data_IF_076322968183
#
_entry.id   IF_076322968183
#
_cell.length_a   1.000
_cell.length_b   1.000
_cell.length_c   1.000
_cell.angle_alpha   90.00
_cell.angle_beta   90.00
_cell.angle_gamma   90.00
#
_symmetry.space_group_name_H-M   'P 1'
#
loop_
_entity.id
_entity.type
_entity.pdbx_description
1 polymer ?
#
# COMPACT_ATOMS: atom_id res chain seq x y z
N UNK A 1 14.13 47.22 8.81
CA UNK A 1 13.12 46.58 9.37
C UNK A 1 12.32 46.18 7.98
N UNK A 2 12.16 44.75 7.58
CA UNK A 2 11.50 44.61 6.62
C UNK A 2 10.11 44.33 6.73
N UNK A 3 9.62 45.05 6.32
CA UNK A 3 7.67 44.99 6.42
C UNK A 3 7.45 43.42 5.70
N UNK A 4 7.09 42.38 6.60
CA UNK A 4 6.78 41.13 5.65
C UNK A 4 5.01 41.72 5.35
N UNK A 5 5.09 41.57 4.49
CA UNK A 5 3.22 42.02 4.13
C UNK A 5 3.00 40.65 4.74
N UNK A 6 1.69 40.85 5.56
CA UNK A 6 0.94 39.43 5.33
C UNK A 6 0.83 38.62 4.37
N UNK A 7 0.52 37.04 4.43
CA UNK A 7 -0.02 36.47 3.50
C UNK A 7 -0.96 36.29 2.89
N UNK A 8 -0.81 36.98 1.63
CA UNK A 8 -2.53 36.70 0.77
C UNK A 8 -3.39 35.26 1.52
N UNK A 9 -4.76 35.92 1.60
CA UNK A 9 -5.88 34.43 1.89
C UNK A 9 -5.72 33.45 0.77
N UNK A 10 -4.88 33.68 -0.27
CA UNK A 10 -4.82 32.41 -1.75
C UNK A 10 -3.32 31.69 -0.66
N UNK A 11 -2.75 32.38 -0.50
CA UNK A 11 -1.43 31.76 0.28
C UNK A 11 -2.04 30.80 1.29
N UNK A 12 -2.36 31.11 2.35
CA UNK A 12 -2.90 30.44 3.62
C UNK A 12 -3.61 29.40 3.10
N UNK A 13 -4.64 29.67 2.10
CA UNK A 13 -5.47 28.36 1.74
C UNK A 13 -4.38 27.39 0.72
N UNK A 14 -3.51 27.58 0.30
CA UNK A 14 -2.79 26.61 -0.04
C UNK A 14 -2.07 26.00 0.52
N UNK A 15 -1.65 26.45 1.97
CA UNK A 15 -0.88 25.88 2.89
C UNK A 15 -1.22 25.12 3.38
N UNK A 16 -2.67 25.55 3.48
CA UNK A 16 -3.84 25.12 4.93
C UNK A 16 -4.13 23.36 3.69
N UNK A 17 -4.20 23.39 2.70
CA UNK A 17 -4.87 22.25 1.41
C UNK A 17 -3.81 21.57 1.55
N UNK A 18 -1.98 21.68 1.48
CA UNK A 18 -0.88 20.95 1.71
C UNK A 18 -1.28 20.41 2.93
N UNK A 19 -1.78 20.68 3.77
CA UNK A 19 -1.52 19.96 5.96
C UNK A 19 -2.55 19.08 5.65
N UNK A 20 -3.77 19.46 4.77
CA UNK A 20 -5.07 18.62 4.74
C UNK A 20 -4.40 17.50 3.86
N UNK A 21 -3.97 17.42 2.64
CA UNK A 21 -3.31 16.34 1.89
C UNK A 21 -2.37 15.49 2.42
N UNK A 22 -1.55 16.15 3.68
CA UNK A 22 -0.36 15.46 4.34
C UNK A 22 -1.16 14.68 5.29
N UNK A 23 -2.36 15.14 5.80
CA UNK A 23 -2.74 14.60 7.46
C UNK A 23 -3.83 12.96 6.88
N UNK A 24 -4.39 13.45 5.61
CA UNK A 24 -5.13 12.51 5.03
C UNK A 24 -3.85 11.16 4.12
N UNK A 25 -2.86 11.91 4.13
CA UNK A 25 -1.54 11.05 3.99
C UNK A 25 -1.30 9.66 5.07
N UNK A 26 -1.32 10.76 6.43
CA UNK A 26 -0.96 10.41 7.13
C UNK A 26 -2.09 9.21 7.78
N UNK A 27 -3.58 9.43 7.76
CA UNK A 27 -4.79 8.61 8.42
C UNK A 27 -4.62 7.51 7.14
N UNK A 28 -4.49 7.70 5.68
CA UNK A 28 -3.96 6.68 5.05
C UNK A 28 -3.40 5.48 5.77
N UNK A 29 -2.02 5.94 5.82
CA UNK A 29 -1.03 4.89 6.16
C UNK A 29 -1.46 4.28 7.50
N UNK A 30 -1.79 5.09 8.54
CA UNK A 30 -2.33 4.36 10.26
C UNK A 30 -3.44 3.40 9.61
N UNK A 31 -4.64 3.79 9.10
CA UNK A 31 -6.18 3.06 9.39
C UNK A 31 -6.02 2.24 7.97
N UNK A 32 -5.54 2.16 6.83
CA UNK A 32 -5.64 1.58 5.69
C UNK A 32 -5.01 0.30 5.73
N UNK A 33 -3.46 0.95 6.05
CA UNK A 33 -2.33 0.08 6.12
C UNK A 33 -1.89 -0.83 6.92
N UNK A 34 -2.38 -0.07 8.27
CA UNK A 34 -2.62 -0.68 9.12
C UNK A 34 -3.15 -1.72 9.50
N UNK A 35 -4.34 -1.60 9.59
CA UNK A 35 -5.59 -2.81 8.73
C UNK A 35 -5.05 -3.75 8.29
N UNK A 36 -4.52 -3.69 6.98
CA UNK A 36 -4.01 -4.67 5.80
C UNK A 36 -2.81 -5.30 6.38
N UNK A 37 -2.02 -4.56 6.99
CA UNK A 37 -0.47 -5.45 7.80
C UNK A 37 -1.08 -5.99 9.03
N UNK A 38 -2.36 -5.87 10.02
CA UNK A 38 -2.81 -6.83 10.70
C UNK A 38 -3.53 -8.06 10.66
N UNK A 39 -4.51 -7.32 9.25
CA UNK A 39 -5.20 -8.82 8.10
C UNK A 39 -4.02 -9.58 8.00
N UNK A 40 -2.62 -9.04 7.48
CA UNK A 40 -2.13 -10.33 6.59
C UNK A 40 -0.95 -10.65 7.80
N UNK A 41 -0.77 -10.30 8.25
CA UNK A 41 -0.39 -10.92 10.00
C UNK A 41 -0.71 -11.96 10.68
N UNK A 42 -2.56 -11.98 10.68
CA UNK A 42 -3.64 -12.86 11.13
C UNK A 42 -3.31 -13.81 9.92
N UNK A 43 -3.26 -13.50 9.00
CA UNK A 43 -3.95 -14.50 7.45
C UNK A 43 -2.29 -15.48 7.41
N UNK A 44 -1.52 -14.73 7.86
CA UNK A 44 -0.07 -15.93 7.93
C UNK A 44 -0.07 -16.79 9.14
N UNK A 45 -0.63 -16.16 10.41
CA UNK A 45 -0.76 -16.50 11.69
C UNK A 45 -1.64 -18.45 11.25
N UNK A 46 -2.64 -17.84 11.10
CA UNK A 46 -3.53 -18.98 10.22
C UNK A 46 -3.77 -19.58 9.11
N UNK A 47 -2.44 -19.61 8.58
CA UNK A 47 -2.09 -20.11 7.62
C UNK A 47 -3.62 -20.46 6.29
N UNK A 48 -3.62 -19.34 6.02
CA UNK A 48 -4.44 -18.74 5.02
C UNK A 48 -3.64 -19.67 3.58
N UNK A 49 -5.00 -19.38 2.75
CA UNK A 49 -4.78 -19.95 1.28
C UNK A 49 -3.72 -18.50 0.76
N UNK A 50 -3.75 -17.52 1.09
CA UNK A 50 -3.04 -16.34 0.47
C UNK A 50 -2.60 -15.03 1.33
N UNK A 51 -1.27 -14.90 1.53
CA UNK A 51 -0.95 -13.58 2.26
C UNK A 51 -0.56 -12.54 1.45
N UNK A 52 -0.89 -11.35 1.52
CA UNK A 52 -0.27 -10.06 0.67
C UNK A 52 0.65 -8.99 1.45
N UNK A 53 1.82 -8.93 0.96
CA UNK A 53 2.93 -8.64 2.03
C UNK A 53 3.83 -7.34 0.90
N UNK A 54 3.66 -6.12 1.37
CA UNK A 54 4.39 -5.46 0.68
C UNK A 54 5.80 -4.74 1.71
N UNK A 55 6.82 -4.94 0.52
CA UNK A 55 8.15 -4.15 1.07
C UNK A 55 7.52 -3.04 1.59
N UNK A 56 7.19 -2.02 1.07
CA UNK A 56 6.65 -0.39 2.02
C UNK A 56 5.80 -0.98 3.12
N UNK A 57 4.99 -2.05 3.69
CA UNK A 57 4.24 -2.42 4.86
C UNK A 57 4.97 -1.73 6.37
N UNK A 58 6.29 -1.92 6.81
CA UNK A 58 6.65 -1.49 7.61
C UNK A 58 7.82 -0.31 7.85
N UNK A 59 8.41 0.46 6.07
CA UNK A 59 8.79 1.15 6.03
C UNK A 59 8.41 2.51 6.00
N UNK A 60 6.72 2.48 5.61
CA UNK A 60 5.85 3.87 6.01
C UNK A 60 5.53 4.12 7.03
N UNK A 61 5.94 3.37 7.75
CA UNK A 61 5.33 3.97 9.45
C UNK A 61 6.29 4.65 9.71
N UNK A 62 7.58 4.00 9.38
CA UNK A 62 8.97 4.67 10.12
C UNK A 62 8.75 6.22 8.93
N UNK A 63 8.29 6.70 7.90
CA UNK A 63 7.81 7.55 7.39
C UNK A 63 7.28 8.64 8.03
N UNK A 64 6.11 8.34 8.75
CA UNK A 64 4.74 9.24 9.60
C UNK A 64 5.70 10.44 10.20
N UNK A 65 6.97 10.31 10.99
CA UNK A 65 7.33 11.55 11.87
C UNK A 65 7.93 12.61 10.27
N UNK A 66 8.14 11.65 9.27
CA UNK A 66 8.58 12.77 8.30
C UNK A 66 7.01 14.20 8.38
N UNK A 67 5.89 13.04 7.94
CA UNK A 67 4.91 13.72 7.14
C UNK A 67 4.76 14.54 8.44
N UNK A 68 4.48 14.26 9.40
CA UNK A 68 4.10 14.92 10.83
C UNK A 68 5.05 16.30 10.88
N UNK A 69 6.55 16.21 11.16
CA UNK A 69 6.95 17.18 10.55
C UNK A 69 7.15 18.71 9.75
N UNK A 70 6.70 17.57 8.50
CA UNK A 70 6.13 18.31 7.29
C UNK A 70 4.76 19.42 7.69
N UNK A 71 3.87 19.05 8.29
CA UNK A 71 2.48 19.09 8.79
C UNK A 71 3.04 20.66 9.62
N UNK A 72 3.91 20.14 10.56
CA UNK A 72 4.62 20.86 11.37
C UNK A 72 4.86 22.18 10.99
N UNK A 73 6.03 21.87 10.06
CA UNK A 73 6.42 23.49 9.68
C UNK A 73 5.62 24.14 8.65
N UNK A 74 4.51 23.19 7.94
CA UNK A 74 4.01 24.01 7.36
C UNK A 74 2.26 24.79 8.34
N UNK A 75 2.19 24.77 9.27
CA UNK A 75 1.68 25.18 10.41
C UNK A 75 2.00 26.27 11.27
N UNK A 76 3.22 26.40 10.81
CA UNK A 76 4.26 27.62 11.91
C UNK A 76 4.37 28.26 10.57
N UNK A 77 4.56 28.43 9.20
CA UNK A 77 4.40 29.11 8.28
C UNK A 77 3.22 29.97 8.65
N UNK A 78 2.23 29.12 8.19
CA UNK A 78 0.70 29.85 8.28
C UNK A 78 0.17 30.83 9.66
N UNK A 79 1.01 30.53 10.55
CA UNK A 79 1.04 31.46 11.91
C UNK A 79 2.54 32.96 12.03
N UNK A 80 2.88 32.12 10.81
CA UNK A 80 4.05 33.32 10.60
C UNK A 80 5.24 33.29 12.15
N UNK A 81 4.88 32.60 13.01
CA UNK A 81 5.92 32.06 13.35
C UNK A 81 7.24 30.53 13.29
N UNK A 82 8.23 30.96 12.17
CA UNK A 82 9.06 30.69 12.00
C UNK A 82 10.71 31.15 12.33
N UNK A 83 10.70 30.68 14.03
CA UNK A 83 12.36 30.15 14.24
C UNK A 83 12.90 29.61 13.10
N UNK A 84 14.14 29.80 13.11
CA UNK A 84 15.01 29.07 12.10
C UNK A 84 15.68 27.81 12.80
N UNK A 85 16.10 28.01 14.14
CA UNK A 85 16.69 26.78 15.40
C UNK A 85 15.02 25.46 15.18
N UNK A 86 14.31 25.95 15.45
CA UNK A 86 12.88 24.91 14.86
C UNK A 86 12.99 24.42 13.73
N UNK A 87 12.68 25.56 12.87
CA UNK A 87 12.82 24.52 11.46
C UNK A 87 13.79 23.77 10.68
N UNK A 88 15.12 23.97 11.13
CA UNK A 88 16.06 23.18 11.39
C UNK A 88 16.12 22.19 11.78
N UNK A 89 15.72 21.98 13.00
CA UNK A 89 15.34 20.72 14.02
C UNK A 89 14.03 19.77 13.52
N UNK A 90 13.10 20.83 13.29
CA UNK A 90 12.11 19.69 12.21
C UNK A 90 12.33 19.04 10.46
N UNK A 91 13.52 19.55 9.96
CA UNK A 91 13.80 19.40 8.86
C UNK A 91 14.68 18.57 8.91
N UNK A 92 15.84 18.20 9.73
CA UNK A 92 16.29 16.96 10.27
C UNK A 92 15.62 15.69 10.54
N UNK A 93 14.47 16.26 11.59
CA UNK A 93 13.30 14.94 11.80
C UNK A 93 13.46 14.05 10.23
N UNK A 94 12.41 14.86 9.59
CA UNK A 94 12.11 14.30 8.46
C UNK A 94 12.52 13.68 7.45
N UNK A 95 13.91 14.68 7.22
CA UNK A 95 15.29 13.62 6.32
C UNK A 95 15.80 12.30 6.61
N UNK A 96 15.75 12.74 8.29
CA UNK A 96 16.25 11.22 9.38
C UNK A 96 15.33 10.05 9.19
N UNK A 97 14.30 10.42 9.36
CA UNK A 97 12.96 9.46 9.07
C UNK A 97 13.01 8.84 7.46
N UNK A 98 12.79 9.70 6.59
CA UNK A 98 12.22 9.80 5.33
C UNK A 98 13.47 8.90 4.75
N UNK A 99 15.14 8.88 4.86
CA UNK A 99 16.26 8.76 4.71
C UNK A 99 15.87 6.80 5.75
N UNK A 100 15.72 6.68 6.58
CA UNK A 100 15.78 5.37 7.34
C UNK A 100 14.46 4.73 6.66
N UNK A 101 13.38 5.14 6.60
CA UNK A 101 12.30 4.54 5.52
C UNK A 101 13.14 4.28 4.70
N UNK A 102 13.37 4.57 3.76
CA UNK A 102 14.23 4.21 2.34
C UNK A 102 15.01 3.15 2.33
N UNK A 103 15.90 3.32 3.73
CA UNK A 103 17.04 2.54 3.67
C UNK A 103 16.70 0.86 4.37
N UNK A 104 15.42 0.86 5.24
CA UNK A 104 15.15 0.03 5.63
C UNK A 104 14.77 -1.38 4.78
N UNK A 105 13.53 -0.47 3.95
CA UNK A 105 13.22 -1.40 2.80
C UNK A 105 13.47 -2.12 2.41
N UNK A 106 14.68 -2.34 1.90
CA UNK A 106 15.52 -3.15 1.49
C UNK A 106 15.61 -4.68 2.00
N UNK A 107 16.23 -4.43 3.38
CA UNK A 107 16.31 -5.69 4.15
C UNK A 107 15.33 -6.05 4.62
N UNK A 108 13.91 -5.15 5.04
CA UNK A 108 12.69 -5.78 5.10
C UNK A 108 12.19 -6.31 4.38
N UNK A 109 12.63 -5.88 2.51
CA UNK A 109 12.03 -6.76 1.41
C UNK A 109 12.31 -8.76 1.45
N UNK A 110 13.72 -8.46 1.60
CA UNK A 110 14.65 -9.61 1.81
C UNK A 110 13.88 -10.19 3.43
N UNK A 111 13.71 -9.71 4.23
CA UNK A 111 12.77 -10.88 5.71
C UNK A 111 11.77 -10.80 5.18
N UNK A 112 11.24 -10.20 5.00
CA UNK A 112 9.61 -10.85 4.45
C UNK A 112 9.85 -12.00 3.38
N UNK A 113 10.55 -11.83 2.56
CA UNK A 113 10.54 -12.86 1.17
C UNK A 113 11.18 -14.28 1.95
N UNK A 114 12.10 -14.26 2.64
CA UNK A 114 12.64 -15.18 3.71
C UNK A 114 11.86 -15.76 4.56
N UNK A 115 10.62 -15.34 5.66
CA UNK A 115 9.89 -15.63 6.33
C UNK A 115 9.01 -16.48 5.98
N UNK A 116 8.10 -15.79 4.10
CA UNK A 116 7.26 -16.50 3.49
C UNK A 116 7.66 -17.65 3.32
N UNK A 117 8.84 -17.68 2.79
CA UNK A 117 9.38 -19.44 1.59
C UNK A 117 9.66 -20.35 3.06
N UNK A 118 9.97 -19.97 4.42
CA UNK A 118 10.42 -20.73 5.70
C UNK A 118 8.95 -20.91 6.37
N UNK A 119 7.73 -20.46 5.89
CA UNK A 119 6.03 -20.82 6.67
C UNK A 119 5.76 -21.81 5.35
N UNK A 120 5.96 -21.51 3.88
CA UNK A 120 6.11 -22.37 3.30
C UNK A 120 5.13 -22.38 1.96
N UNK A 121 5.02 -20.85 1.63
CA UNK A 121 4.26 -19.81 1.18
C UNK A 121 5.36 -19.82 -0.24
N UNK A 122 4.59 -19.58 -1.67
CA UNK A 122 5.12 -19.46 -2.63
C UNK A 122 4.46 -17.55 -3.28
N UNK A 123 5.94 -17.40 -3.65
CA UNK A 123 5.22 -16.07 -4.23
C UNK A 123 4.10 -16.26 -6.08
N UNK A 124 2.92 -15.32 -6.51
CA UNK A 124 2.39 -15.82 -7.17
C UNK A 124 2.05 -14.17 -7.79
N UNK A 125 2.71 -14.43 -8.90
CA UNK A 125 2.84 -12.96 -9.91
C UNK A 125 1.66 -12.61 -9.79
N UNK A 126 0.71 -13.50 -10.95
CA UNK A 126 -0.19 -13.54 -11.31
C UNK A 126 -1.63 -12.65 -10.10
N UNK A 127 -1.36 -12.93 -8.93
CA UNK A 127 -2.30 -12.31 -7.99
C UNK A 127 -1.55 -11.18 -7.95
N UNK A 128 -0.27 -10.40 -7.97
CA UNK A 128 0.45 -9.53 -7.31
C UNK A 128 -0.14 -8.49 -8.01
N UNK A 129 0.08 -7.22 -8.03
CA UNK A 129 -0.24 -5.70 -8.76
C UNK A 129 1.59 -5.34 -9.51
N UNK A 130 1.32 -5.20 -10.76
CA UNK A 130 2.65 -4.10 -11.01
C UNK A 130 3.15 -2.95 -10.73
N UNK A 131 2.19 -2.25 -9.61
CA UNK A 131 2.14 -1.28 -9.27
C UNK A 131 2.99 -1.38 -8.34
N UNK A 132 4.38 0.12 -8.48
CA UNK A 132 5.20 -0.29 -7.43
C UNK A 132 5.13 -0.48 -5.84
N UNK A 133 4.07 0.14 -5.19
CA UNK A 133 3.63 -0.22 -3.82
C UNK A 133 3.42 -0.94 -3.35
N UNK A 134 2.26 -1.54 -4.58
CA UNK A 134 1.73 -2.92 -4.12
C UNK A 134 1.95 -3.89 -3.81
N UNK A 135 1.52 -4.67 -2.75
CA UNK A 135 1.74 -5.65 -2.09
C UNK A 135 2.08 -6.60 -2.89
N UNK A 136 3.08 -7.68 -2.64
CA UNK A 136 3.13 -8.95 -3.13
C UNK A 136 2.45 -10.10 -2.56
N UNK A 137 1.60 -11.06 -3.40
CA UNK A 137 0.51 -12.14 -3.35
C UNK A 137 1.51 -13.12 -2.94
N UNK A 138 1.22 -13.93 -1.77
CA UNK A 138 2.00 -15.37 -1.60
C UNK A 138 0.83 -16.05 -1.23
N UNK A 139 0.82 -17.34 -2.30
CA UNK A 139 0.03 -18.47 -2.07
C UNK A 139 0.61 -19.40 -0.86
N UNK A 140 -0.29 -20.37 -0.28
CA UNK A 140 -0.01 -21.50 0.59
C UNK A 140 1.01 -22.64 -0.44
N UNK A 141 0.74 -23.09 -1.41
CA UNK A 141 1.70 -23.70 -2.34
C UNK A 141 1.18 -23.44 -3.47
N UNK A 142 2.44 -23.77 -4.48
CA UNK A 142 2.56 -23.32 -6.26
C UNK A 142 0.79 -23.27 -6.53
N UNK A 143 0.05 -24.22 -6.44
CA UNK A 143 -1.03 -25.28 -6.86
C UNK A 143 -1.98 -23.84 -7.11
N UNK A 144 -2.11 -22.99 -5.34
CA UNK A 144 -2.99 -21.90 -5.66
C UNK A 144 -2.65 -20.96 -6.55
N UNK A 145 -1.51 -20.74 -7.35
CA UNK A 145 -1.21 -19.78 -8.26
C UNK A 145 -1.79 -20.18 -9.78
N UNK A 146 -2.61 -19.84 -9.80
CA UNK A 146 -3.32 -19.94 -11.58
C UNK A 146 -2.79 -19.10 -12.61
N UNK A 147 -2.08 -19.93 -13.71
CA UNK A 147 -1.68 -18.69 -14.23
C UNK A 147 -2.78 -17.81 -15.31
N UNK A 148 -2.14 -16.82 -15.60
CA UNK A 148 -2.83 -15.73 -17.11
C UNK A 148 -4.24 -15.38 -15.61
N UNK A 149 -4.11 -14.91 -14.58
CA UNK A 149 -5.59 -14.57 -13.84
C UNK A 149 -5.07 -13.15 -13.71
N UNK A 150 -4.56 -12.49 -13.87
CA UNK A 150 -3.89 -11.18 -13.62
C UNK A 150 -5.35 -10.62 -13.46
N UNK A 151 -6.27 -10.43 -14.50
CA UNK A 151 -7.41 -9.56 -15.14
C UNK A 151 -8.53 -9.47 -14.14
N UNK A 152 -8.28 -10.95 -13.33
CA UNK A 152 -9.22 -11.64 -12.51
C UNK A 152 -8.61 -11.55 -11.04
N UNK A 153 -8.21 -11.09 -10.02
CA UNK A 153 -7.06 -11.61 -9.56
C UNK A 153 -7.98 -10.56 -8.41
N UNK A 154 -8.44 -9.62 -8.21
CA UNK A 154 -9.45 -8.96 -7.31
C UNK A 154 -10.27 -9.79 -6.93
N UNK A 155 -11.12 -10.34 -8.07
CA UNK A 155 -12.29 -11.23 -7.62
C UNK A 155 -12.28 -12.32 -6.95
N UNK A 156 -11.09 -13.10 -7.32
CA UNK A 156 -10.62 -14.34 -6.62
C UNK A 156 -10.41 -13.70 -5.32
N UNK A 157 -8.95 -12.98 -5.29
CA UNK A 157 -8.43 -12.61 -3.67
C UNK A 157 -9.83 -12.64 -3.08
N UNK A 158 -11.03 -11.73 -3.10
CA UNK A 158 -12.28 -11.53 -2.67
C UNK A 158 -13.14 -12.87 -2.47
N UNK A 159 -13.13 -13.50 -3.47
CA UNK A 159 -13.70 -14.92 -3.03
C UNK A 159 -13.24 -15.97 -2.24
N UNK A 160 -11.57 -15.85 -2.08
CA UNK A 160 -10.87 -16.24 -1.02
C UNK A 160 -10.81 -15.62 0.36
N UNK A 161 -11.35 -14.50 0.53
CA UNK A 161 -11.83 -13.64 1.55
C UNK A 161 -13.33 -14.34 2.51
N UNK A 162 -13.84 -14.19 1.44
CA UNK A 162 -15.16 -14.47 1.87
C UNK A 162 -15.63 -16.54 1.77
N UNK A 163 -14.61 -17.09 1.42
CA UNK A 163 -14.61 -18.67 1.36
C UNK A 163 -14.56 -19.01 2.78
N UNK A 164 -16.12 -19.88 3.55
CA UNK A 164 -15.91 -19.90 5.17
C UNK A 164 -15.30 -20.97 5.34
N UNK A 165 -14.48 -21.96 4.72
CA UNK A 165 -13.79 -23.03 4.39
C UNK A 165 -12.43 -22.79 4.01
N UNK A 166 -11.31 -23.13 3.61
CA UNK A 166 -10.45 -23.03 3.07
C UNK A 166 -10.24 -23.50 1.42
N UNK A 167 -10.68 -23.47 0.46
CA UNK A 167 -10.88 -23.89 -0.74
C UNK A 167 -9.53 -24.84 -1.15
N UNK A 168 -9.55 -25.67 -1.92
CA UNK A 168 -8.77 -26.51 -2.56
C UNK A 168 -8.00 -25.57 -3.92
N UNK A 169 -6.83 -26.48 -3.89
CA UNK A 169 -6.36 -25.59 -5.51
C UNK A 169 -7.30 -25.85 -6.28
N UNK A 170 -8.21 -26.77 -6.65
CA UNK A 170 -8.66 -27.61 -7.83
C UNK A 170 -10.10 -26.26 -7.74
N UNK A 171 -10.53 -26.56 -6.43
CA UNK A 171 -11.72 -25.58 -6.19
C UNK A 171 -11.24 -24.01 -7.13
N UNK A 172 -9.93 -23.65 -6.46
CA UNK A 172 -9.49 -22.20 -6.56
C UNK A 172 -9.68 -21.67 -8.60
N UNK A 173 -9.19 -23.15 -9.05
CA UNK A 173 -8.83 -22.94 -10.46
C UNK A 173 -10.00 -23.29 -10.99
N UNK A 174 -10.81 -23.38 -10.87
CA UNK A 174 -12.52 -24.13 -11.06
C UNK A 174 -13.27 -22.29 -11.54
N UNK A 175 -12.98 -21.70 -9.97
CA UNK A 175 -13.26 -20.28 -9.38
C UNK A 175 -12.44 -19.29 -10.67
N UNK A 176 -11.70 -19.15 -10.61
CA UNK A 176 -10.64 -18.82 -11.66
C UNK A 176 -10.90 -18.49 -12.90
N UNK A 177 -11.08 -19.81 -13.69
CA UNK A 177 -11.83 -20.29 -14.83
C UNK A 177 -13.04 -19.34 -15.44
N UNK A 178 -14.00 -19.67 -14.35
CA UNK A 178 -15.12 -18.93 -14.33
C UNK A 178 -15.13 -17.75 -14.10
N UNK A 179 -14.35 -16.80 -13.41
CA UNK A 179 -14.11 -15.08 -13.43
C UNK A 179 -13.67 -14.91 -14.82
N UNK A 180 -12.60 -15.87 -15.41
CA UNK A 180 -12.32 -15.33 -16.79
C UNK A 180 -13.00 -15.51 -17.70
N UNK A 181 -14.34 -16.46 -17.93
CA UNK A 181 -15.04 -16.53 -18.92
C UNK A 181 -16.35 -15.32 -18.42
N UNK A 182 -16.27 -14.87 -17.36
CA UNK A 182 -17.43 -13.83 -17.53
C UNK A 182 -16.43 -12.61 -17.63
N UNK A 183 -14.79 -12.34 -17.18
CA UNK A 183 -14.19 -11.11 -17.78
C UNK A 183 -14.44 -10.96 -19.41
N UNK A 184 -14.29 -12.33 -20.11
CA UNK A 184 -13.95 -12.27 -21.59
C UNK A 184 -15.13 -12.25 -22.09
N UNK A 185 -16.49 -12.73 -21.68
CA UNK A 185 -17.83 -12.21 -22.44
C UNK A 185 -18.16 -10.30 -21.80
N UNK A 186 -18.09 -10.36 -21.23
CA UNK A 186 -17.99 -8.98 -20.39
C UNK A 186 -17.08 -7.68 -21.43
N UNK A 187 -15.40 -8.15 -21.61
CA UNK A 187 -14.91 -7.43 -22.45
C UNK A 187 -15.41 -7.25 -23.89
N UNK A 188 -16.15 -8.69 -24.43
CA UNK A 188 -16.38 -8.65 -25.93
C UNK A 188 -17.56 -7.96 -25.77
N UNK A 189 -18.37 -8.22 -25.40
CA UNK A 189 -19.91 -7.29 -25.38
C UNK A 189 -19.60 -5.23 -25.18
N UNK A 190 -18.50 -5.22 -24.50
CA UNK A 190 -17.78 -3.55 -24.35
C UNK A 190 -17.58 -2.84 -25.30
N UNK A 191 -16.52 -3.83 -26.04
CA UNK A 191 -15.46 -3.35 -27.21
C UNK A 191 -15.77 -4.70 -28.38
N UNK A 192 -17.16 -4.90 -29.43
CA UNK A 192 -17.41 -5.47 -30.23
C UNK A 192 -16.20 -5.38 -31.76
N UNK A 193 -16.07 -4.61 -31.70
CA UNK A 193 -15.12 -4.12 -32.73
C UNK A 193 -13.57 -5.10 -32.40
N UNK A 194 -12.89 -5.07 -31.41
CA UNK A 194 -11.76 -5.73 -31.14
C UNK A 194 -12.05 -7.25 -31.39
N UNK A 195 -13.00 -7.99 -31.84
CA UNK A 195 -12.89 -9.27 -31.26
C UNK A 195 -13.61 -9.72 -32.48
N UNK A 196 -14.23 -8.84 -33.25
CA UNK A 196 -14.94 -9.58 -35.03
C UNK A 196 -13.68 -9.50 -36.07
#
# INVERSE_FOLDING_TARGET
MSDIEPPTLFFRAKIGFFILALSATVFEIVVHMGSSFLTNTQRLSSQNVYVSVSSWDVPLFIGIPTLLSLIFLLALKLINKEPEAIKQKALKIAIFFALGAIVLRIPYGFTVSSIMQKKGYSRCWEYSSAAMMSPTVWVKEPAYCIANSGSVRRDVLKWLDDSKQQPSPQEVKEKVNLLLEEYDRSEREKYPALYD
#
